data_IF_331028399944
#
_entry.id   IF_331028399944
#
_cell.length_a   1.000
_cell.length_b   1.000
_cell.length_c   1.000
_cell.angle_alpha   90.00
_cell.angle_beta   90.00
_cell.angle_gamma   90.00
#
_symmetry.space_group_name_H-M   'P 1'
#
loop_
_entity.id
_entity.type
_entity.pdbx_description
1 polymer ?
#
# COMPACT_ATOMS: atom_id res chain seq x y z
N UNK A 1 -12.21 3.20 23.87
CA UNK A 1 -11.96 3.45 22.33
C UNK A 1 -12.14 4.66 21.81
N UNK A 2 -11.24 5.80 21.24
CA UNK A 2 -11.74 6.83 20.93
C UNK A 2 -11.33 6.88 19.18
N UNK A 3 -11.48 8.24 18.56
CA UNK A 3 -11.67 7.93 17.18
C UNK A 3 -10.51 7.98 16.66
N UNK A 4 -9.14 8.16 17.18
CA UNK A 4 -7.81 7.66 16.78
C UNK A 4 -7.25 6.59 16.87
N UNK A 5 -8.01 5.79 18.35
CA UNK A 5 -7.79 4.47 18.49
C UNK A 5 -8.32 3.29 17.29
N UNK A 6 -9.83 3.75 16.81
CA UNK A 6 -10.17 3.24 15.83
C UNK A 6 -10.02 3.44 14.45
N UNK A 7 -9.35 4.74 14.45
CA UNK A 7 -8.61 4.82 13.11
C UNK A 7 -7.15 3.96 13.08
N UNK A 8 -6.29 3.72 13.80
CA UNK A 8 -5.51 2.96 13.83
C UNK A 8 -5.49 1.24 13.48
N UNK A 9 -7.08 1.18 14.30
CA UNK A 9 -7.42 -0.33 14.20
C UNK A 9 -7.62 -0.39 12.73
N UNK A 10 -8.96 0.26 12.13
CA UNK A 10 -9.09 0.09 10.12
C UNK A 10 -8.05 0.22 9.62
N UNK A 11 -6.67 1.38 10.28
CA UNK A 11 -5.55 0.74 9.19
C UNK A 11 -5.07 -0.31 9.15
N UNK A 12 -4.64 -1.17 10.57
CA UNK A 12 -3.99 -1.87 10.40
C UNK A 12 -5.08 -3.31 10.06
N UNK A 13 -6.03 -3.17 9.98
CA UNK A 13 -7.04 -4.01 9.77
C UNK A 13 -6.65 -3.60 8.14
N UNK A 14 -7.13 -2.89 7.02
CA UNK A 14 -6.67 -2.67 6.34
C UNK A 14 -5.43 -3.16 5.09
N UNK A 15 -4.50 -2.95 6.23
CA UNK A 15 -3.20 -3.62 5.84
C UNK A 15 -3.03 -5.47 5.96
N UNK A 16 -3.83 -5.78 6.78
CA UNK A 16 -4.05 -7.29 6.61
C UNK A 16 -4.65 -7.89 5.46
N UNK A 17 -5.99 -6.97 5.25
CA UNK A 17 -6.57 -7.52 3.79
C UNK A 17 -5.46 -7.23 2.85
N UNK A 18 -4.84 -6.24 2.17
CA UNK A 18 -4.01 -6.11 1.65
C UNK A 18 -3.01 -6.95 1.56
N UNK A 19 -2.33 -7.48 2.19
CA UNK A 19 -1.24 -8.93 2.31
C UNK A 19 -1.83 -9.89 2.07
N UNK A 20 -3.05 -10.01 2.46
CA UNK A 20 -3.95 -11.58 2.08
C UNK A 20 -4.09 -11.81 0.59
N UNK A 21 -4.90 -10.71 0.10
CA UNK A 21 -4.45 -10.65 -1.28
C UNK A 21 -3.50 -10.36 -1.93
N UNK A 22 -2.47 -9.82 -1.68
CA UNK A 22 -1.10 -9.73 -2.38
C UNK A 22 -0.62 -11.87 -2.33
N UNK A 23 -0.85 -12.37 -0.97
CA UNK A 23 -0.62 -13.92 -1.06
C UNK A 23 -1.32 -14.81 -1.81
N UNK A 24 -2.94 -14.27 -2.13
CA UNK A 24 -3.76 -15.22 -2.95
C UNK A 24 -3.39 -14.35 -3.87
N UNK A 25 -3.09 -13.75 -4.62
CA UNK A 25 -3.15 -13.02 -6.47
C UNK A 25 -1.91 -13.81 -6.76
N UNK A 26 -0.66 -13.93 -5.79
CA UNK A 26 0.49 -14.46 -6.07
C UNK A 26 0.51 -16.26 -6.09
N UNK A 27 -0.47 -16.65 -5.65
CA UNK A 27 -0.25 -18.37 -5.29
C UNK A 27 -1.50 -18.71 -6.09
N UNK A 28 -2.53 -18.29 -6.93
CA UNK A 28 -3.61 -18.53 -7.59
C UNK A 28 -3.27 -19.10 -8.98
N UNK A 29 -3.77 -20.49 -9.06
CA UNK A 29 -3.95 -20.62 -10.67
C UNK A 29 -4.76 -20.13 -11.47
N UNK A 30 -5.82 -20.11 -11.28
CA UNK A 30 -7.13 -19.55 -11.73
C UNK A 30 -6.90 -18.25 -12.36
N UNK A 31 -7.11 -18.14 -13.47
CA UNK A 31 -7.00 -16.42 -14.16
C UNK A 31 -8.09 -15.43 -13.50
N UNK A 32 -9.55 -16.11 -13.93
CA UNK A 32 -10.90 -15.36 -13.22
C UNK A 32 -10.43 -15.07 -11.73
N UNK A 33 -10.45 -15.91 -11.30
CA UNK A 33 -10.08 -15.77 -9.50
C UNK A 33 -8.92 -14.75 -9.44
N UNK A 34 -7.88 -14.85 -10.29
CA UNK A 34 -6.45 -14.17 -10.16
C UNK A 34 -7.38 -12.38 -10.48
N UNK A 35 -8.32 -12.21 -11.21
CA UNK A 35 -8.40 -10.66 -11.80
C UNK A 35 -9.49 -10.64 -10.32
N UNK A 36 -10.21 -11.36 -10.33
CA UNK A 36 -11.19 -11.01 -8.84
C UNK A 36 -10.67 -10.45 -7.81
N UNK A 37 -9.83 -10.97 -7.70
CA UNK A 37 -8.62 -10.94 -6.28
C UNK A 37 -7.72 -9.53 -6.66
N UNK A 38 -6.76 -9.25 -7.55
CA UNK A 38 -7.00 -8.01 -8.05
C UNK A 38 -7.66 -6.78 -8.18
N UNK A 39 -9.22 -6.86 -8.64
CA UNK A 39 -9.86 -5.92 -8.67
C UNK A 39 -10.21 -5.50 -6.81
N UNK A 40 -10.09 -6.56 -6.14
CA UNK A 40 -10.94 -6.39 -4.85
C UNK A 40 -9.61 -5.78 -4.17
N UNK A 41 -8.84 -5.94 -4.11
CA UNK A 41 -7.14 -5.53 -3.80
C UNK A 41 -6.86 -3.98 -4.03
N UNK A 42 -7.33 -3.47 -5.54
CA UNK A 42 -7.54 -1.75 -5.77
C UNK A 42 -8.46 -1.32 -4.96
N UNK A 43 -9.56 -1.78 -4.60
CA UNK A 43 -10.52 -1.53 -3.47
C UNK A 43 -10.20 -1.22 -2.26
N UNK A 44 -9.74 -2.37 -2.30
CA UNK A 44 -8.92 -2.58 -0.11
C UNK A 44 -7.78 -1.60 -0.21
N UNK A 45 -6.42 -0.81 -1.21
CA UNK A 45 -5.83 0.01 -1.18
C UNK A 45 -6.45 1.29 -1.10
N UNK A 46 -7.31 1.72 -2.21
CA UNK A 46 -8.38 2.59 -2.11
C UNK A 46 -8.73 3.07 -0.25
N UNK A 47 -9.43 2.10 0.13
CA UNK A 47 -9.59 2.37 1.61
C UNK A 47 -8.70 2.58 2.08
N UNK A 48 -7.36 2.01 2.31
CA UNK A 48 -6.41 2.16 2.86
C UNK A 48 -5.89 3.54 2.86
N UNK A 49 -5.69 3.97 2.18
CA UNK A 49 -5.21 5.33 1.58
C UNK A 49 -6.16 6.38 1.94
N UNK A 50 -7.54 6.38 1.94
CA UNK A 50 -8.50 7.35 2.45
C UNK A 50 -8.34 7.40 4.03
N UNK A 51 -8.33 6.08 4.80
CA UNK A 51 -7.83 6.08 6.31
C UNK A 51 -6.63 7.06 6.43
N UNK A 52 -5.27 6.48 5.91
CA UNK A 52 -4.53 7.09 6.24
C UNK A 52 -4.17 8.49 5.88
N UNK A 53 -5.37 9.10 4.92
CA UNK A 53 -5.22 10.47 4.20
C UNK A 53 -5.93 10.89 5.56
N UNK A 54 -6.83 10.49 5.90
CA UNK A 54 -7.64 11.08 6.86
C UNK A 54 -6.61 10.95 8.18
N UNK A 55 -5.92 10.49 8.71
CA UNK A 55 -5.41 10.11 9.47
C UNK A 55 -4.15 11.46 10.28
N UNK A 56 -3.21 11.28 8.95
CA UNK A 56 -2.51 12.53 8.33
C UNK A 56 -3.11 13.83 8.46
N UNK A 57 -4.08 14.03 7.75
CA UNK A 57 -4.74 15.50 7.78
C UNK A 57 -5.27 15.80 9.49
N UNK A 58 -5.73 14.91 10.02
CA UNK A 58 -5.70 15.07 11.87
C UNK A 58 -4.73 14.70 12.42
N UNK A 59 -3.16 15.03 12.11
CA UNK A 59 -1.72 14.86 12.54
C UNK A 59 -1.75 13.36 13.54
N UNK A 60 -2.78 12.51 13.46
CA UNK A 60 -2.44 11.27 14.07
C UNK A 60 -1.65 10.52 13.31
N UNK A 61 -1.15 10.79 12.10
CA UNK A 61 0.02 9.60 11.32
C UNK A 61 0.67 11.25 10.51
N UNK A 62 2.06 11.17 11.57
CA UNK A 62 3.13 12.30 11.09
C UNK A 62 3.90 11.47 9.86
N UNK A 63 3.78 12.10 8.69
CA UNK A 63 4.96 12.10 7.38
C UNK A 63 5.63 13.11 7.47
N UNK A 64 6.79 12.71 6.84
CA UNK A 64 8.09 13.29 6.57
C UNK A 64 8.11 13.15 5.22
N UNK A 65 8.35 14.15 4.34
CA UNK A 65 8.55 14.40 2.85
C UNK A 65 10.18 13.95 2.61
N UNK A 66 10.44 12.99 1.91
CA UNK A 66 11.93 12.71 1.31
C UNK A 66 12.24 14.31 0.79
N UNK A 67 13.52 14.31 1.23
CA UNK A 67 14.44 15.33 -0.04
C UNK A 67 14.41 14.85 -1.38
N UNK A 68 14.18 15.74 -2.34
CA UNK A 68 13.85 15.35 -3.58
C UNK A 68 15.51 14.60 -4.00
N UNK A 69 16.85 14.47 -3.84
CA UNK A 69 17.74 14.27 -3.50
C UNK A 69 17.80 12.84 -3.62
N UNK A 70 17.07 12.11 -2.59
CA UNK A 70 17.45 11.39 -2.19
C UNK A 70 16.34 10.53 -3.03
N UNK A 71 14.98 11.33 -3.27
CA UNK A 71 14.22 10.46 -4.51
C UNK A 71 14.93 10.10 -5.97
N UNK A 72 15.00 10.98 -6.77
CA UNK A 72 16.27 11.28 -7.56
C UNK A 72 17.08 10.14 -7.95
N UNK A 73 18.22 10.09 -6.82
CA UNK A 73 19.21 8.80 -7.12
C UNK A 73 18.51 7.48 -6.49
N UNK A 74 17.46 7.29 -5.62
CA UNK A 74 16.81 6.28 -5.38
C UNK A 74 16.32 5.60 -7.18
N UNK A 75 15.50 6.53 -7.50
CA UNK A 75 14.56 6.62 -9.36
C UNK A 75 16.45 5.63 -9.95
N UNK A 76 16.89 6.34 -9.92
CA UNK A 76 18.35 6.22 -10.97
C UNK A 76 18.93 5.08 -10.88
N UNK A 77 19.23 4.66 -9.21
CA UNK A 77 19.92 3.36 -9.19
C UNK A 77 19.15 2.29 -9.31
N UNK A 78 17.55 2.24 -8.84
CA UNK A 78 16.59 1.25 -9.69
C UNK A 78 16.56 1.07 -11.01
N UNK A 79 16.22 2.24 -11.86
CA UNK A 79 16.68 1.86 -13.16
C UNK A 79 17.93 1.37 -13.38
N UNK A 80 19.04 1.54 -12.93
CA UNK A 80 20.12 0.67 -12.92
C UNK A 80 20.22 -0.94 -13.02
N UNK A 81 19.41 -1.24 -11.80
CA UNK A 81 18.77 -2.29 -11.48
C UNK A 81 18.50 -2.76 -12.17
N UNK A 82 17.12 -2.63 -13.16
CA UNK A 82 16.43 -3.15 -13.63
C UNK A 82 16.70 -3.19 -14.69
N UNK A 83 17.78 -2.33 -15.33
CA UNK A 83 18.24 -2.59 -16.67
C UNK A 83 19.40 -3.74 -16.79
N UNK A 84 20.26 -4.53 -15.57
CA UNK A 84 21.03 -5.13 -15.33
C UNK A 84 20.44 -6.59 -15.11
N UNK A 85 19.07 -6.71 -14.83
CA UNK A 85 18.27 -7.77 -15.14
C UNK A 85 18.06 -8.54 -16.16
N UNK A 86 18.08 -7.59 -17.34
CA UNK A 86 17.38 -7.63 -19.01
C UNK A 86 18.87 -8.21 -19.44
#
# INVERSE_FOLDING_TARGET
MNEQELMHDLLASEKQVISAYSTGITETSCTNLRNTLVNNFKSAQDIQYKIFDTMRQKGWYPTKDAPESDVQQLKNESNQMMSSLR
#
